data_IF_710748822837
#
_entry.id   IF_710748822837
#
_cell.length_a   1.000
_cell.length_b   1.000
_cell.length_c   1.000
_cell.angle_alpha   90.00
_cell.angle_beta   90.00
_cell.angle_gamma   90.00
#
_symmetry.space_group_name_H-M   'P 1'
#
loop_
_entity.id
_entity.type
_entity.pdbx_description
1 polymer ?
#
# COMPACT_ATOMS: atom_id res chain seq x y z
N UNK A 1 -50.03 11.91 -30.25
CA UNK A 1 -50.67 12.09 -29.16
C UNK A 1 -49.81 12.60 -27.88
N UNK A 2 -49.63 13.94 -28.09
CA UNK A 2 -50.35 14.89 -27.05
C UNK A 2 -51.43 14.19 -25.42
N UNK A 3 -50.10 14.59 -24.60
CA UNK A 3 -51.03 15.48 -23.48
C UNK A 3 -50.27 16.44 -22.53
N UNK A 4 -50.63 17.59 -22.64
CA UNK A 4 -50.23 18.73 -22.04
C UNK A 4 -50.48 18.79 -20.51
N UNK A 5 -49.47 19.18 -19.28
CA UNK A 5 -49.52 20.50 -18.63
C UNK A 5 -51.29 20.80 -17.82
N UNK A 6 -50.79 21.17 -16.75
CA UNK A 6 -49.95 22.64 -15.73
C UNK A 6 -48.62 22.16 -15.67
N UNK A 7 -47.89 23.42 -15.27
CA UNK A 7 -47.66 24.58 -15.16
C UNK A 7 -48.45 24.46 -13.43
N UNK A 8 -47.37 24.69 -12.10
CA UNK A 8 -47.20 25.48 -11.01
C UNK A 8 -45.99 26.38 -10.90
N UNK A 9 -46.08 27.86 -10.53
CA UNK A 9 -44.94 28.79 -10.49
C UNK A 9 -44.56 28.61 -8.90
N UNK A 10 -42.98 28.71 -9.26
CA UNK A 10 -42.38 29.73 -8.04
C UNK A 10 -42.60 29.57 -6.34
N UNK A 11 -41.43 28.76 -5.77
CA UNK A 11 -40.94 29.25 -4.39
C UNK A 11 -39.93 28.88 -4.67
N UNK A 12 -39.13 30.38 -4.81
CA UNK A 12 -37.86 30.41 -4.68
C UNK A 12 -37.82 30.64 -3.34
N UNK A 13 -36.66 29.59 -2.40
CA UNK A 13 -35.86 30.14 -1.45
C UNK A 13 -34.79 28.97 -1.71
N UNK A 14 -33.21 29.72 -1.03
CA UNK A 14 -32.11 28.71 -1.30
C UNK A 14 -31.90 27.99 -0.31
N UNK A 15 -31.98 26.83 0.09
CA UNK A 15 -31.82 25.81 0.63
C UNK A 15 -30.08 26.13 0.16
N UNK A 16 -29.80 26.80 1.20
CA UNK A 16 -28.29 26.57 1.99
C UNK A 16 -27.75 25.38 2.20
N UNK A 17 -27.42 24.97 1.64
CA UNK A 17 -26.34 23.77 1.60
C UNK A 17 -25.11 24.03 1.74
N UNK A 18 -24.84 25.16 2.72
CA UNK A 18 -23.26 24.94 2.87
C UNK A 18 -22.96 24.16 4.23
N UNK A 19 -22.59 22.78 3.08
CA UNK A 19 -22.27 21.32 4.01
C UNK A 19 -20.49 21.54 3.83
N UNK A 20 -20.43 22.63 4.24
CA UNK A 20 -18.88 23.02 4.96
C UNK A 20 -18.88 22.58 6.05
N UNK A 21 -18.43 21.30 6.87
CA UNK A 21 -18.16 21.29 8.53
C UNK A 21 -17.10 22.23 8.27
N UNK A 22 -17.33 23.04 9.02
CA UNK A 22 -16.25 23.78 9.47
C UNK A 22 -15.19 23.18 10.27
N UNK A 23 -14.50 22.21 9.53
CA UNK A 23 -13.28 21.39 10.45
C UNK A 23 -11.74 22.55 10.32
N UNK A 24 -11.88 23.73 10.65
CA UNK A 24 -10.31 24.48 10.55
C UNK A 24 -11.12 25.56 11.26
N UNK A 25 -12.03 25.58 12.81
CA UNK A 25 -12.13 26.58 13.92
C UNK A 25 -11.00 26.22 14.17
N UNK A 26 -9.83 26.83 14.66
CA UNK A 26 -8.50 27.05 15.47
C UNK A 26 -9.33 26.77 17.08
N UNK A 27 -9.56 25.91 17.89
CA UNK A 27 -10.06 25.65 19.22
C UNK A 27 -8.66 25.52 20.58
N UNK A 28 -7.44 25.29 19.82
CA UNK A 28 -6.96 25.04 21.25
C UNK A 28 -5.60 25.79 21.10
N UNK A 29 -5.25 26.33 22.76
CA UNK A 29 -3.42 26.69 22.81
C UNK A 29 -2.99 25.56 23.35
N UNK A 30 -1.78 25.92 22.94
CA UNK A 30 -0.20 25.40 23.21
C UNK A 30 -0.37 24.21 24.28
N UNK A 31 -0.59 24.95 25.73
CA UNK A 31 -0.84 24.59 26.89
C UNK A 31 -2.24 23.51 27.05
N UNK A 32 -3.04 23.66 26.67
CA UNK A 32 -3.89 22.84 26.14
C UNK A 32 -3.60 21.74 26.00
N UNK A 33 -3.02 22.01 24.53
CA UNK A 33 -2.91 21.00 23.98
C UNK A 33 -1.85 19.72 24.37
N UNK A 34 -0.19 20.22 25.65
CA UNK A 34 0.09 19.95 25.97
C UNK A 34 0.14 18.83 27.15
N UNK A 35 -0.79 19.68 27.75
CA UNK A 35 -1.37 19.20 28.84
C UNK A 35 -2.66 17.84 28.28
N UNK A 36 -2.91 18.20 27.11
CA UNK A 36 -3.87 16.48 26.64
C UNK A 36 -3.05 15.22 26.13
N UNK A 37 -1.69 15.80 25.57
CA UNK A 37 -1.24 14.83 25.12
C UNK A 37 0.21 14.16 26.02
N UNK A 38 0.00 14.69 27.17
CA UNK A 38 0.45 14.91 28.30
C UNK A 38 2.15 14.67 28.11
N UNK A 39 2.42 15.52 27.43
CA UNK A 39 4.23 16.54 27.15
C UNK A 39 4.49 18.03 27.40
N UNK A 40 5.54 18.37 27.56
CA UNK A 40 5.42 19.68 27.83
C UNK A 40 5.41 21.14 26.94
N UNK A 41 4.98 21.95 26.95
CA UNK A 41 4.84 22.64 25.42
C UNK A 41 6.30 23.22 25.53
N UNK A 42 7.18 23.12 25.80
CA UNK A 42 9.21 23.04 25.69
C UNK A 42 9.19 21.72 24.45
N UNK A 43 8.43 20.30 24.76
CA UNK A 43 8.60 19.38 23.66
C UNK A 43 7.75 19.43 22.56
N UNK A 44 6.22 20.08 22.82
CA UNK A 44 5.32 20.63 21.09
C UNK A 44 6.61 21.91 20.85
N UNK A 45 6.68 23.06 21.24
CA UNK A 45 7.65 23.68 20.65
C UNK A 45 8.83 22.96 19.57
N UNK A 46 9.88 21.46 20.15
CA UNK A 46 10.59 21.52 20.18
C UNK A 46 10.26 20.69 18.29
N UNK A 47 8.95 19.93 18.78
CA UNK A 47 8.79 18.92 18.08
C UNK A 47 8.26 19.96 16.32
N UNK A 48 7.45 20.76 16.32
CA UNK A 48 7.09 21.52 15.41
C UNK A 48 8.57 22.48 14.97
N UNK A 49 9.52 22.69 15.60
CA UNK A 49 10.82 23.50 15.25
C UNK A 49 11.78 22.27 14.23
N UNK A 50 11.68 21.08 15.32
CA UNK A 50 12.88 19.96 14.40
C UNK A 50 12.70 19.29 13.16
N UNK A 51 11.02 18.97 13.68
CA UNK A 51 10.18 18.29 12.66
C UNK A 51 8.90 18.40 11.66
N UNK A 52 9.13 20.34 11.62
CA UNK A 52 8.34 20.59 10.77
C UNK A 52 6.60 20.71 10.85
N UNK A 53 6.33 20.26 12.23
CA UNK A 53 5.01 19.33 12.60
C UNK A 53 4.37 20.88 12.55
N UNK A 54 3.99 21.77 12.10
CA UNK A 54 3.41 23.12 12.33
C UNK A 54 2.02 23.02 12.24
N UNK A 55 1.06 23.64 13.27
CA UNK A 55 -0.49 23.73 13.22
C UNK A 55 -0.50 23.82 12.35
N UNK A 56 -1.67 23.40 11.09
CA UNK A 56 -2.35 23.78 10.23
C UNK A 56 -3.21 24.95 10.31
N UNK A 57 -3.76 25.12 10.92
CA UNK A 57 -4.44 26.26 11.63
C UNK A 57 -3.77 27.79 11.91
N UNK A 58 -3.89 28.72 10.99
CA UNK A 58 -3.20 29.72 10.96
C UNK A 58 -3.94 30.84 11.75
N UNK A 59 -3.41 30.98 13.16
CA UNK A 59 -4.13 32.00 13.86
C UNK A 59 -3.78 33.25 13.59
N UNK A 60 -4.58 33.63 14.19
CA UNK A 60 -5.14 35.44 13.32
C UNK A 60 -3.91 36.45 14.60
N UNK A 61 -3.11 35.88 15.13
CA UNK A 61 -2.33 36.69 16.18
C UNK A 61 -0.90 36.05 16.55
N UNK A 62 -0.84 36.25 17.54
CA UNK A 62 1.22 35.91 18.20
C UNK A 62 1.54 34.97 18.33
N UNK A 63 -0.12 33.91 19.13
CA UNK A 63 -0.03 32.76 20.08
C UNK A 63 -0.52 31.32 18.77
N UNK A 64 0.55 30.50 18.63
CA UNK A 64 0.25 29.40 17.74
C UNK A 64 -1.53 28.79 18.59
N UNK A 65 -2.44 28.29 17.48
CA UNK A 65 -3.69 27.95 17.83
C UNK A 65 -3.20 26.08 17.09
N UNK A 66 -4.42 25.70 17.52
CA UNK A 66 -4.23 24.03 17.06
C UNK A 66 -5.72 23.28 16.89
N UNK A 67 -5.45 23.08 15.54
CA UNK A 67 -7.26 22.67 14.86
C UNK A 67 -7.55 21.34 15.71
N UNK A 68 -8.31 20.48 15.58
CA UNK A 68 -8.86 18.72 15.93
C UNK A 68 -7.89 17.92 15.54
N UNK A 69 -7.50 18.15 13.67
CA UNK A 69 -6.43 17.67 13.05
C UNK A 69 -5.18 17.82 13.86
N UNK A 70 -4.81 18.61 13.92
CA UNK A 70 -3.39 18.74 14.54
C UNK A 70 -3.23 18.39 15.53
N UNK A 71 -4.07 17.81 16.75
CA UNK A 71 -3.80 17.32 17.57
C UNK A 71 -4.33 16.17 17.85
N UNK A 72 -5.12 15.52 16.70
CA UNK A 72 -5.00 14.37 16.76
C UNK A 72 -3.32 13.71 15.69
N UNK A 73 -3.40 14.79 14.68
CA UNK A 73 -1.61 14.10 14.45
C UNK A 73 -0.45 13.83 15.00
N UNK A 74 -0.64 15.27 16.86
CA UNK A 74 0.53 15.44 17.49
C UNK A 74 0.29 14.22 18.68
N UNK A 75 -1.20 13.74 18.75
CA UNK A 75 -1.03 12.09 19.59
C UNK A 75 -1.30 11.02 18.71
N UNK A 76 -0.89 11.02 17.56
CA UNK A 76 -0.10 9.80 16.60
C UNK A 76 1.20 10.00 16.68
N UNK A 77 1.84 10.91 16.98
CA UNK A 77 3.05 11.67 17.04
C UNK A 77 3.43 10.68 18.36
N UNK A 78 3.29 11.00 19.31
CA UNK A 78 2.98 10.65 20.75
C UNK A 78 3.21 8.80 20.57
N UNK A 79 2.02 8.85 20.30
CA UNK A 79 1.69 6.65 20.20
C UNK A 79 2.79 6.22 19.43
N UNK A 80 3.29 6.98 18.18
CA UNK A 80 4.61 6.15 17.87
C UNK A 80 6.10 6.39 18.13
N UNK A 81 6.14 7.34 19.09
CA UNK A 81 7.29 7.47 19.78
C UNK A 81 7.12 6.34 21.22
N UNK A 82 5.92 6.44 21.78
CA UNK A 82 6.33 5.39 22.66
C UNK A 82 6.25 4.10 22.53
N UNK A 83 5.81 3.59 21.33
CA UNK A 83 5.96 2.65 20.75
C UNK A 83 7.25 2.68 20.19
N UNK A 84 8.48 3.14 20.64
CA UNK A 84 10.11 3.03 20.35
C UNK A 84 10.32 3.55 18.97
N UNK A 85 9.54 4.44 18.03
CA UNK A 85 10.17 4.96 16.81
C UNK A 85 10.82 6.40 17.46
N UNK A 86 11.82 6.40 16.28
CA UNK A 86 12.57 7.70 16.63
C UNK A 86 11.42 8.81 16.40
N UNK A 87 11.80 10.14 17.35
CA UNK A 87 10.50 10.88 16.74
C UNK A 87 10.68 11.97 15.13
N UNK A 88 12.02 11.68 14.86
CA UNK A 88 12.06 12.48 13.48
C UNK A 88 11.52 11.29 12.27
N UNK A 89 11.26 10.23 12.80
CA UNK A 89 10.71 8.93 11.48
C UNK A 89 9.00 9.18 11.69
N UNK A 90 9.24 9.15 12.81
CA UNK A 90 7.53 9.27 13.14
C UNK A 90 7.08 10.91 12.76
N UNK A 91 7.44 11.92 12.51
CA UNK A 91 7.09 12.80 12.03
C UNK A 91 7.38 13.19 10.71
N UNK A 92 8.01 12.49 10.36
CA UNK A 92 8.53 11.99 8.66
C UNK A 92 7.08 11.43 7.59
N UNK A 93 6.70 10.51 9.09
CA UNK A 93 5.64 9.41 8.43
C UNK A 93 4.30 10.35 8.54
N UNK A 94 4.34 10.99 9.32
CA UNK A 94 2.86 11.74 9.58
C UNK A 94 2.71 12.75 8.49
N UNK A 95 4.14 13.95 8.29
CA UNK A 95 3.65 14.38 7.16
C UNK A 95 3.32 14.28 5.94
N UNK A 96 3.90 12.89 5.69
CA UNK A 96 3.85 12.28 4.38
C UNK A 96 2.15 11.88 4.10
N UNK A 97 1.91 11.19 4.86
CA UNK A 97 0.23 10.65 5.12
C UNK A 97 -0.51 11.81 4.13
N UNK A 98 -0.99 12.82 4.61
CA UNK A 98 -1.67 13.57 4.31
C UNK A 98 -1.58 13.94 2.60
N UNK A 99 -0.39 14.17 2.07
CA UNK A 99 0.14 13.63 0.88
C UNK A 99 -0.38 12.99 0.30
N UNK A 100 0.50 11.24 0.38
CA UNK A 100 -0.38 10.19 0.15
C UNK A 100 -1.83 9.95 -0.13
N UNK A 101 -2.55 10.32 0.51
CA UNK A 101 -4.27 10.69 0.76
C UNK A 101 -4.76 11.48 -0.59
N UNK A 102 -4.22 12.40 -0.17
CA UNK A 102 -4.85 13.54 -1.80
C UNK A 102 -4.32 12.84 -2.90
N UNK A 103 -3.05 11.86 -3.23
CA UNK A 103 -3.05 11.31 -4.44
C UNK A 103 -3.93 10.16 -4.31
N UNK A 104 -3.85 9.46 -3.38
CA UNK A 104 -5.14 8.04 -3.31
C UNK A 104 -6.30 8.91 -3.77
N UNK A 105 -6.96 9.70 -3.34
CA UNK A 105 -8.58 10.01 -3.44
C UNK A 105 -8.69 10.67 -5.45
N UNK A 106 -7.42 11.23 -5.89
CA UNK A 106 -7.13 11.61 -6.75
C UNK A 106 -7.19 10.45 -8.25
N UNK A 107 -6.32 9.53 -7.65
CA UNK A 107 -6.07 8.17 -8.54
C UNK A 107 -7.46 7.41 -8.08
N UNK A 108 -7.92 7.63 -6.81
CA UNK A 108 -9.82 6.96 -7.13
C UNK A 108 -11.32 8.03 -7.92
N UNK A 109 -10.66 9.07 -8.12
CA UNK A 109 -11.47 10.03 -9.01
C UNK A 109 -10.74 9.90 -10.10
N UNK A 110 -9.71 9.80 -10.42
CA UNK A 110 -9.73 9.72 -11.95
C UNK A 110 -10.36 8.26 -12.81
N UNK A 111 -9.70 6.80 -11.54
CA UNK A 111 -11.00 5.66 -12.11
C UNK A 111 -12.04 5.70 -12.46
N UNK A 112 -12.82 6.68 -11.74
CA UNK A 112 -13.85 6.38 -11.40
C UNK A 112 -14.48 7.41 -12.75
N UNK A 113 -13.56 7.50 -13.67
CA UNK A 113 -13.72 8.46 -15.10
C UNK A 113 -13.45 7.87 -16.23
N UNK A 114 -12.85 6.43 -15.88
CA UNK A 114 -11.79 5.37 -16.98
C UNK A 114 -10.59 6.43 -17.07
N UNK A 115 -10.32 7.64 -16.47
CA UNK A 115 -9.04 8.10 -16.90
C UNK A 115 -7.86 7.55 -16.56
N UNK A 116 -7.49 6.58 -17.27
CA UNK A 116 -6.32 5.65 -16.95
C UNK A 116 -5.33 6.37 -17.35
N UNK A 117 -5.31 7.18 -18.07
CA UNK A 117 -3.71 7.94 -18.63
C UNK A 117 -3.50 8.88 -16.74
N UNK A 118 -4.47 9.89 -16.45
CA UNK A 118 -3.83 10.16 -14.95
C UNK A 118 -3.97 9.36 -14.30
N UNK A 119 -4.50 8.13 -13.93
CA UNK A 119 -4.10 7.25 -13.04
C UNK A 119 -2.66 6.85 -12.87
N UNK A 120 -2.22 6.23 -14.62
CA UNK A 120 -0.70 5.56 -14.63
C UNK A 120 0.40 7.12 -14.20
N UNK A 121 0.05 8.30 -14.63
CA UNK A 121 0.88 9.35 -14.57
C UNK A 121 0.78 9.49 -13.12
N UNK A 122 0.19 9.67 -11.71
CA UNK A 122 0.06 9.56 -10.63
C UNK A 122 0.58 8.49 -10.18
N UNK A 123 0.26 7.60 -10.18
CA UNK A 123 0.72 6.26 -10.07
C UNK A 123 2.25 6.19 -10.00
N UNK A 124 2.67 6.57 -11.40
CA UNK A 124 4.37 6.54 -12.04
C UNK A 124 4.83 7.59 -11.15
N UNK A 125 4.95 8.74 -11.33
CA UNK A 125 5.43 9.80 -9.88
C UNK A 125 5.40 9.82 -8.57
N UNK A 126 4.70 8.97 -8.16
CA UNK A 126 4.87 8.20 -6.84
C UNK A 126 5.41 7.36 -6.53
N UNK A 127 5.08 6.30 -7.53
CA UNK A 127 6.14 5.30 -7.37
C UNK A 127 7.88 5.80 -7.16
N UNK A 128 8.36 7.11 -8.34
CA UNK A 128 9.58 7.41 -8.51
C UNK A 128 9.56 8.31 -7.39
N UNK A 129 8.68 8.75 -6.63
CA UNK A 129 8.87 9.51 -5.12
C UNK A 129 8.94 9.31 -3.96
N UNK A 130 8.12 7.80 -3.97
CA UNK A 130 7.91 7.47 -2.80
C UNK A 130 7.94 5.82 -2.49
N UNK A 131 8.74 5.37 -4.24
CA UNK A 131 9.50 3.91 -4.09
C UNK A 131 7.92 2.83 -4.15
N UNK A 132 8.33 1.46 -4.06
CA UNK A 132 6.99 0.77 -4.24
C UNK A 132 5.84 0.45 -3.32
N UNK A 133 6.85 0.46 -2.35
CA UNK A 133 6.24 -0.07 -1.47
C UNK A 133 5.41 0.99 -0.69
N UNK A 134 6.05 2.23 -0.46
CA UNK A 134 5.15 3.41 0.08
C UNK A 134 3.75 3.44 -0.43
N UNK A 135 4.12 3.45 -1.88
CA UNK A 135 2.96 3.40 -2.98
C UNK A 135 2.21 2.22 -3.08
N UNK A 136 2.45 1.58 -3.07
CA UNK A 136 1.24 0.08 -2.89
C UNK A 136 0.86 0.00 -1.48
N UNK A 137 1.11 0.13 -0.57
CA UNK A 137 0.25 0.16 0.99
C UNK A 137 -0.02 1.51 1.34
N UNK A 138 0.04 3.11 0.54
CA UNK A 138 -0.77 4.37 1.24
C UNK A 138 -1.70 4.66 0.05
N UNK A 139 -1.23 3.90 -1.46
CA UNK A 139 -2.41 4.57 -2.49
C UNK A 139 -2.64 3.21 -3.14
N UNK A 140 -2.22 2.15 -3.90
CA UNK A 140 -2.65 1.87 -5.13
C UNK A 140 -3.67 0.29 -3.70
N UNK A 141 -3.22 0.09 -2.65
CA UNK A 141 -4.17 -0.59 -2.12
C UNK A 141 -5.60 -0.07 -1.56
N UNK A 142 -4.95 1.04 -0.71
CA UNK A 142 -6.84 2.07 -0.20
C UNK A 142 -7.32 2.20 -1.25
N UNK A 143 -6.49 2.47 -2.84
CA UNK A 143 -7.48 3.44 -4.14
C UNK A 143 -8.40 1.62 -4.03
N UNK A 144 -8.14 0.71 -4.50
CA UNK A 144 -8.43 -0.90 -4.63
C UNK A 144 -9.84 -0.73 -3.74
N UNK A 145 -9.29 -0.93 -2.56
CA UNK A 145 -10.26 -1.05 -1.32
C UNK A 145 -11.49 0.16 -1.43
N UNK A 146 -11.27 1.42 -1.35
CA UNK A 146 -12.34 2.11 -1.88
C UNK A 146 -13.05 2.08 -3.08
N UNK A 147 -12.91 1.22 -4.25
CA UNK A 147 -13.18 1.43 -5.64
C UNK A 147 -14.07 -0.12 -5.44
N UNK A 148 -13.47 -1.00 -4.56
CA UNK A 148 -14.44 -2.39 -4.25
C UNK A 148 -15.77 -2.40 -3.38
N UNK A 149 -15.36 -1.51 -2.19
CA UNK A 149 -16.80 -1.10 -1.34
C UNK A 149 -17.54 0.01 -2.63
N UNK A 150 -17.36 0.38 -3.21
CA UNK A 150 -18.24 1.42 -4.19
C UNK A 150 -19.48 0.21 -5.48
N UNK A 151 -18.64 -0.66 -5.68
CA UNK A 151 -18.87 -1.52 -6.11
C UNK A 151 -20.04 -2.63 -5.64
N UNK A 152 -19.21 -2.98 -4.13
CA UNK A 152 -20.56 -3.63 -3.29
C UNK A 152 -21.64 -3.26 -3.24
N UNK A 153 -21.93 -1.47 -3.61
CA UNK A 153 -22.85 -1.17 -3.67
C UNK A 153 -23.90 -1.18 -5.15
N UNK A 154 -23.04 -1.29 -5.68
CA UNK A 154 -22.90 -1.41 -7.42
C UNK A 154 -22.85 -2.15 -8.13
N UNK A 155 -22.81 -3.42 -7.92
CA UNK A 155 -22.00 -4.12 -9.07
C UNK A 155 -21.36 -4.08 -10.59
N UNK A 156 -22.43 -3.01 -11.26
CA UNK A 156 -21.99 -2.87 -12.81
C UNK A 156 -20.93 -1.70 -13.15
N UNK A 157 -20.10 -1.40 -11.65
CA UNK A 157 -19.16 -0.49 -11.77
C UNK A 157 -18.03 -1.07 -11.70
N UNK A 158 -17.65 -3.02 -12.25
CA UNK A 158 -16.62 -3.32 -12.44
C UNK A 158 -15.64 -2.81 -13.04
N UNK A 159 -16.06 -2.14 -14.28
CA UNK A 159 -15.30 -1.52 -15.46
C UNK A 159 -13.87 -0.55 -14.61
N UNK A 160 -14.62 0.08 -12.81
CA UNK A 160 -13.35 1.45 -12.07
C UNK A 160 -12.47 0.40 -11.75
N UNK A 161 -12.89 -0.80 -10.97
CA UNK A 161 -11.91 -1.91 -10.73
C UNK A 161 -10.93 -2.52 -11.42
N UNK A 162 -11.32 -2.68 -13.02
CA UNK A 162 -10.56 -3.26 -14.18
C UNK A 162 -9.80 -1.58 -14.61
N UNK A 163 -10.40 -0.64 -14.44
CA UNK A 163 -9.57 0.60 -14.95
C UNK A 163 -8.40 0.88 -14.39
N UNK A 164 -8.78 0.85 -12.59
CA UNK A 164 -7.37 0.93 -11.86
C UNK A 164 -6.15 -0.07 -11.74
N UNK A 165 -7.36 -1.37 -11.87
CA UNK A 165 -6.07 -2.67 -11.63
C UNK A 165 -4.89 -2.24 -12.81
N UNK A 166 -5.82 -2.20 -13.77
CA UNK A 166 -4.72 -2.02 -15.12
C UNK A 166 -3.86 -0.59 -15.24
N UNK A 167 -4.38 0.46 -14.89
CA UNK A 167 -3.34 1.31 -14.31
C UNK A 167 -2.11 0.82 -13.36
N UNK A 168 -2.78 0.59 -12.08
CA UNK A 168 -1.52 -0.22 -11.35
C UNK A 168 -0.44 -1.26 -12.13
N UNK A 169 -0.74 -1.86 -12.59
CA UNK A 169 -0.43 -2.99 -13.22
C UNK A 169 0.71 -2.04 -14.30
N UNK A 170 0.08 -1.43 -15.50
CA UNK A 170 1.36 -0.76 -16.18
C UNK A 170 1.77 0.01 -15.17
N UNK A 171 1.76 1.13 -13.62
CA UNK A 171 2.96 1.74 -13.56
C UNK A 171 4.04 0.73 -12.74
N UNK A 172 3.68 -0.68 -12.30
CA UNK A 172 4.58 -1.19 -11.31
C UNK A 172 5.12 -1.89 -13.16
N UNK A 173 4.88 -1.72 -13.97
CA UNK A 173 6.04 -2.88 -15.03
C UNK A 173 6.56 -1.28 -15.82
N UNK A 174 6.65 -0.21 -15.33
CA UNK A 174 7.92 0.88 -15.20
C UNK A 174 8.68 0.92 -14.32
N UNK A 175 9.28 0.14 -13.32
CA UNK A 175 9.86 -0.09 -12.23
C UNK A 175 11.05 -0.90 -13.41
N UNK A 176 12.35 0.01 -13.28
CA UNK A 176 13.38 -0.93 -13.87
C UNK A 176 13.76 -2.14 -13.33
N UNK A 177 13.34 -3.10 -14.32
CA UNK A 177 13.84 -4.50 -13.81
C UNK A 177 15.28 -5.07 -13.88
N UNK A 178 16.06 -5.45 -13.00
CA UNK A 178 17.19 -6.05 -12.73
C UNK A 178 17.82 -6.85 -13.68
N UNK A 179 19.22 -6.73 -14.70
CA UNK A 179 19.12 -7.67 -15.87
C UNK A 179 20.05 -8.40 -15.37
N UNK A 180 19.98 -9.86 -14.41
CA UNK A 180 20.27 -10.46 -14.07
C UNK A 180 18.80 -11.99 -13.98
N UNK A 181 19.82 -13.29 -14.20
CA UNK A 181 19.07 -14.54 -14.04
C UNK A 181 17.95 -14.68 -12.56
N UNK A 182 16.78 -14.78 -12.70
CA UNK A 182 16.48 -14.47 -11.60
C UNK A 182 16.41 -15.92 -11.00
N UNK A 183 16.26 -16.13 -9.73
CA UNK A 183 16.38 -17.02 -8.21
C UNK A 183 15.50 -16.99 -7.68
N UNK A 184 14.45 -16.18 -8.07
CA UNK A 184 12.78 -16.21 -7.33
C UNK A 184 12.23 -16.23 -7.83
N UNK A 185 10.97 -17.34 -7.53
CA UNK A 185 10.10 -17.41 -8.07
C UNK A 185 8.69 -16.70 -7.50
N UNK A 186 7.60 -15.94 -8.66
CA UNK A 186 6.47 -15.87 -7.72
C UNK A 186 5.27 -15.99 -8.64
N UNK A 187 4.32 -16.73 -8.16
CA UNK A 187 3.74 -17.16 -8.23
C UNK A 187 2.07 -17.28 -7.22
N UNK A 188 0.45 -16.79 -8.25
CA UNK A 188 -0.82 -17.05 -7.23
C UNK A 188 -0.96 -18.46 -7.53
N UNK A 189 -1.41 -19.04 -6.20
CA UNK A 189 -1.89 -20.53 -6.12
C UNK A 189 -3.10 -21.06 -7.32
N UNK A 190 -3.08 -22.08 -7.43
CA UNK A 190 -4.02 -22.55 -8.38
C UNK A 190 -5.95 -21.72 -8.39
N UNK A 191 -6.25 -21.73 -9.36
CA UNK A 191 -7.24 -20.65 -9.31
C UNK A 191 -7.17 -19.11 -8.99
N UNK A 192 -5.67 -18.64 -8.21
CA UNK A 192 -6.05 -17.80 -7.85
C UNK A 192 -5.33 -16.74 -8.66
N UNK A 193 -6.70 -15.51 -8.83
CA UNK A 193 -6.75 -14.37 -10.03
C UNK A 193 -6.12 -13.26 -9.34
N UNK A 194 -5.81 -12.76 -8.09
CA UNK A 194 -5.89 -11.57 -7.61
C UNK A 194 -4.18 -11.67 -7.74
N UNK A 195 -3.71 -11.19 -8.89
CA UNK A 195 -2.23 -11.21 -9.25
C UNK A 195 -1.25 -9.73 -8.87
N UNK A 196 -2.30 -8.83 -8.81
CA UNK A 196 -1.86 -7.37 -8.27
C UNK A 196 -0.64 -7.39 -7.44
N UNK A 197 -1.29 -7.75 -6.09
CA UNK A 197 0.22 -8.19 -5.24
C UNK A 197 1.42 -9.01 -5.50
N UNK A 198 1.16 -9.68 -5.76
CA UNK A 198 2.15 -10.37 -6.64
C UNK A 198 3.29 -9.45 -7.45
N UNK A 199 2.62 -8.87 -8.09
CA UNK A 199 3.36 -7.59 -9.47
C UNK A 199 4.02 -6.81 -8.85
N UNK A 200 3.30 -6.33 -7.24
CA UNK A 200 3.81 -5.04 -6.55
C UNK A 200 5.06 -5.60 -5.73
N UNK A 201 4.84 -6.73 -5.67
CA UNK A 201 6.37 -7.28 -4.57
C UNK A 201 7.23 -7.72 -5.41
N UNK A 202 6.76 -8.04 -6.99
CA UNK A 202 8.11 -7.87 -8.08
C UNK A 202 8.54 -6.52 -8.67
N UNK A 203 8.02 -5.26 -8.36
CA UNK A 203 8.45 -4.05 -8.71
C UNK A 203 9.54 -3.83 -7.62
N UNK A 204 9.09 -4.02 -6.21
CA UNK A 204 9.71 -3.88 -5.10
C UNK A 204 10.62 -4.59 -4.76
N UNK A 205 11.04 -5.62 -5.31
CA UNK A 205 12.15 -6.85 -5.18
C UNK A 205 13.08 -5.79 -6.41
N UNK A 206 12.68 -5.56 -7.74
CA UNK A 206 13.34 -5.06 -8.84
C UNK A 206 13.97 -3.52 -8.22
N UNK A 207 12.86 -2.68 -7.25
CA UNK A 207 13.24 -1.39 -6.70
C UNK A 207 14.89 -1.61 -5.72
N UNK A 208 14.71 -3.00 -5.20
CA UNK A 208 15.97 -3.79 -4.23
C UNK A 208 17.11 -3.84 -5.02
N UNK A 209 17.21 -4.32 -6.36
CA UNK A 209 18.04 -4.96 -7.53
C UNK A 209 17.85 -7.03 -7.13
N UNK A 210 16.97 -7.20 -6.80
CA UNK A 210 16.44 -8.47 -6.73
C UNK A 210 15.83 -9.20 -7.86
N UNK A 211 16.54 -9.97 -8.42
CA UNK A 211 15.92 -10.55 -9.65
C UNK A 211 14.90 -11.30 -9.60
N UNK A 212 13.56 -10.79 -9.42
CA UNK A 212 12.50 -12.07 -9.59
C UNK A 212 11.85 -12.37 -10.78
N UNK A 213 11.09 -13.84 -10.98
CA UNK A 213 10.49 -13.64 -12.44
C UNK A 213 9.03 -14.42 -11.60
N UNK A 214 8.13 -13.19 -12.03
CA UNK A 214 6.45 -13.26 -11.99
C UNK A 214 6.20 -14.80 -12.95
N UNK A 215 5.37 -15.96 -12.57
CA UNK A 215 5.40 -17.24 -13.39
C UNK A 215 3.71 -16.31 -13.42
N UNK A 216 2.72 -15.74 -12.73
CA UNK A 216 1.30 -15.25 -13.15
C UNK A 216 0.30 -16.08 -12.57
N UNK A 217 -1.18 -15.37 -12.41
CA UNK A 217 -1.60 -15.84 -12.13
C UNK A 217 -2.46 -17.92 -11.95
N UNK A 218 -2.84 -17.84 -11.14
CA UNK A 218 -3.94 -19.34 -11.42
C UNK A 218 -2.60 -20.47 -11.47
N UNK A 219 -1.70 -20.67 -11.02
CA UNK A 219 -0.41 -21.45 -11.52
C UNK A 219 -0.64 -23.19 -11.12
N UNK A 220 -0.64 -23.90 -12.00
CA UNK A 220 -1.36 -25.17 -11.98
C UNK A 220 -0.05 -25.78 -10.79
N UNK A 221 -0.50 -26.65 -10.23
CA UNK A 221 0.46 -27.14 -9.37
C UNK A 221 1.24 -27.68 -9.75
N UNK A 222 1.22 -28.67 -11.40
CA UNK A 222 2.31 -29.29 -11.90
C UNK A 222 3.25 -28.09 -13.08
N UNK A 223 2.93 -27.18 -13.08
CA UNK A 223 3.59 -26.46 -13.82
C UNK A 223 3.96 -25.63 -12.73
N UNK A 224 4.22 -25.39 -11.48
CA UNK A 224 5.21 -24.71 -10.53
C UNK A 224 5.78 -26.01 -10.10
N UNK A 225 6.05 -26.87 -10.09
CA UNK A 225 6.44 -27.88 -9.68
C UNK A 225 8.07 -27.78 -10.85
N UNK A 226 7.05 -28.25 -12.35
CA UNK A 226 7.78 -28.53 -13.75
C UNK A 226 9.19 -27.05 -13.05
N UNK A 227 8.30 -25.84 -13.24
CA UNK A 227 9.35 -24.31 -13.24
C UNK A 227 10.54 -24.74 -12.20
N UNK A 228 9.95 -25.11 -11.11
CA UNK A 228 11.14 -25.16 -9.76
C UNK A 228 11.87 -25.81 -9.86
N UNK A 229 11.42 -27.43 -10.62
CA UNK A 229 12.75 -28.42 -10.84
C UNK A 229 13.75 -27.61 -11.91
N UNK A 230 13.16 -27.03 -12.93
CA UNK A 230 13.74 -26.55 -14.54
C UNK A 230 14.93 -25.66 -14.02
N UNK A 231 14.21 -24.77 -13.22
CA UNK A 231 15.26 -23.27 -12.99
C UNK A 231 16.16 -23.51 -11.33
N UNK A 232 15.58 -24.24 -10.52
CA UNK A 232 15.93 -24.03 -9.22
C UNK A 232 16.16 -22.98 -8.32
N UNK A 233 15.07 -22.39 -8.25
CA UNK A 233 15.59 -21.08 -7.29
C UNK A 233 15.87 -21.22 -6.32
N UNK A 234 16.46 -20.21 -5.62
CA UNK A 234 16.66 -20.08 -3.97
C UNK A 234 15.73 -19.91 -3.17
N UNK A 235 14.27 -19.05 -3.36
CA UNK A 235 12.96 -18.92 -3.40
C UNK A 235 11.70 -19.11 -4.07
N UNK A 236 10.72 -19.39 -3.36
CA UNK A 236 9.66 -19.59 -4.73
C UNK A 236 8.38 -18.60 -3.14
N UNK A 237 7.90 -17.73 -3.64
CA UNK A 237 6.53 -16.60 -3.57
C UNK A 237 5.54 -17.43 -3.48
N UNK A 238 4.30 -18.31 -3.26
CA UNK A 238 3.29 -18.84 -3.25
C UNK A 238 2.03 -17.98 -2.76
N UNK A 239 1.25 -17.12 -3.45
CA UNK A 239 0.42 -16.01 -3.37
C UNK A 239 -1.34 -16.85 -3.14
N UNK A 240 -1.49 -16.04 -2.19
CA UNK A 240 -3.32 -16.99 -2.09
C UNK A 240 -4.19 -15.65 -1.34
N UNK A 241 -4.92 -15.07 -2.09
CA UNK A 241 -5.90 -13.79 -1.60
C UNK A 241 -7.15 -14.49 -0.90
N UNK A 242 -7.77 -16.03 -1.20
CA UNK A 242 -9.10 -16.19 -1.03
C UNK A 242 -8.49 -17.65 0.06
N UNK A 243 -8.78 -17.97 1.07
CA UNK A 243 -8.91 -19.42 1.82
C UNK A 243 -8.76 -20.48 0.83
N UNK A 244 -10.05 -20.51 0.47
CA UNK A 244 -10.85 -22.12 -0.44
C UNK A 244 -9.03 -22.13 -1.40
N UNK A 245 -8.31 -21.17 -2.16
CA UNK A 245 -7.29 -21.21 -3.06
C UNK A 245 -5.69 -21.19 -2.14
N UNK A 246 -5.82 -21.18 -0.79
CA UNK A 246 -4.55 -21.57 -0.05
C UNK A 246 -4.02 -23.20 -0.13
N UNK A 247 -3.33 -23.39 -1.67
CA UNK A 247 -3.20 -24.52 -1.96
C UNK A 247 -2.16 -25.52 -1.16
N UNK A 248 -2.90 -25.88 -0.18
CA UNK A 248 -1.19 -26.68 0.77
C UNK A 248 -0.28 -27.62 -0.36
N UNK A 249 -0.97 -28.43 -0.85
CA UNK A 249 -0.35 -29.63 -1.83
C UNK A 249 0.92 -29.07 -2.63
N UNK A 250 0.55 -28.06 -3.22
CA UNK A 250 1.14 -27.76 -3.97
C UNK A 250 1.94 -26.53 -3.16
N UNK A 251 1.83 -25.94 -2.26
CA UNK A 251 3.07 -25.65 -0.65
C UNK A 251 4.38 -26.73 -0.49
N UNK A 252 3.69 -27.66 0.04
CA UNK A 252 4.19 -29.13 0.29
C UNK A 252 5.46 -29.70 -1.17
N UNK A 253 4.63 -29.77 -2.44
CA UNK A 253 5.19 -29.92 -3.52
C UNK A 253 6.55 -28.97 -3.99
N UNK A 254 6.19 -27.65 -3.37
CA UNK A 254 7.49 -26.77 -3.91
C UNK A 254 8.33 -26.62 -2.83
N UNK A 255 8.08 -26.89 -1.29
CA UNK A 255 8.92 -26.84 -0.27
C UNK A 255 9.97 -28.28 -0.08
N UNK A 256 9.48 -29.21 -0.54
CA UNK A 256 9.77 -30.54 -0.75
C UNK A 256 10.92 -30.77 -2.24
N UNK A 257 11.16 -29.88 -3.05
CA UNK A 257 11.42 -29.60 -3.98
C UNK A 257 13.37 -28.59 -4.00
N UNK A 258 13.22 -28.28 -2.75
CA UNK A 258 14.08 -27.56 -1.95
C UNK A 258 14.42 -25.87 -1.73
N UNK A 259 13.76 -25.27 -2.71
CA UNK A 259 13.77 -23.64 -2.46
C UNK A 259 13.15 -23.55 -1.22
N UNK A 260 13.26 -21.95 -0.34
CA UNK A 260 12.64 -21.49 0.35
C UNK A 260 11.61 -21.00 0.48
N UNK A 261 10.29 -21.95 0.50
CA UNK A 261 8.98 -21.00 0.66
C UNK A 261 8.42 -20.35 1.36
N UNK A 262 7.95 -19.28 0.92
CA UNK A 262 7.40 -18.16 1.54
C UNK A 262 6.13 -18.37 1.02
N UNK A 263 4.70 -18.23 1.72
CA UNK A 263 3.89 -18.31 1.62
C UNK A 263 3.15 -16.34 2.22
N UNK A 264 2.32 -16.15 1.14
CA UNK A 264 2.08 -14.64 1.37
C UNK A 264 -0.07 -14.35 0.84
N UNK A 265 0.08 -13.59 1.37
CA UNK A 265 -1.88 -13.09 1.52
C UNK A 265 -2.77 -13.78 2.49
N UNK A 266 -4.03 -13.62 2.53
CA UNK A 266 -4.70 -13.27 3.78
C UNK A 266 -5.18 -14.60 3.46
N UNK A 267 -5.41 -15.61 2.29
CA UNK A 267 -6.09 -16.88 2.11
C UNK A 267 -5.45 -17.88 3.07
N UNK A 268 -4.12 -17.52 3.57
CA UNK A 268 -3.09 -18.96 4.33
C UNK A 268 -3.30 -18.96 5.73
N UNK A 269 -4.20 -18.07 5.87
CA UNK A 269 -4.63 -18.07 7.85
C UNK A 269 -3.68 -18.58 8.56
N UNK A 270 -3.19 -19.26 9.23
CA UNK A 270 -2.70 -19.67 10.30
C UNK A 270 -0.67 -20.04 9.77
N UNK A 271 -0.47 -19.32 10.47
CA UNK A 271 1.27 -19.62 10.12
C UNK A 271 1.40 -21.04 10.52
N UNK A 272 1.91 -21.86 9.44
CA UNK A 272 2.41 -23.51 9.29
C UNK A 272 3.98 -23.13 9.85
N UNK A 273 4.45 -23.53 10.87
CA UNK A 273 5.76 -23.70 11.43
C UNK A 273 6.92 -24.03 10.51
N UNK A 274 6.66 -24.49 9.52
CA UNK A 274 7.76 -24.69 8.11
C UNK A 274 7.96 -24.10 7.30
N UNK A 275 6.97 -22.77 6.93
CA UNK A 275 7.03 -22.13 6.00
C UNK A 275 6.89 -20.56 6.44
N UNK A 276 7.56 -19.56 5.39
CA UNK A 276 7.67 -18.39 5.84
C UNK A 276 6.62 -17.50 5.81
N UNK A 277 5.95 -16.94 6.62
CA UNK A 277 4.96 -15.82 6.22
C UNK A 277 4.97 -14.75 6.78
N UNK A 278 5.82 -13.63 5.88
CA UNK A 278 5.65 -12.56 6.17
C UNK A 278 4.49 -11.52 5.94
N UNK A 279 4.46 -10.62 7.00
CA UNK A 279 2.59 -10.01 7.51
C UNK A 279 3.24 -9.05 6.45
N UNK A 280 4.20 -8.44 5.85
CA UNK A 280 4.05 -7.15 5.27
C UNK A 280 4.41 -7.34 3.72
N UNK A 281 4.35 -6.16 2.89
CA UNK A 281 5.40 -6.12 1.52
C UNK A 281 6.38 -5.94 1.82
N UNK A 282 6.64 -4.88 3.02
CA UNK A 282 8.40 -4.55 3.27
C UNK A 282 9.02 -5.66 4.08
N UNK A 283 8.36 -6.91 4.43
CA UNK A 283 9.04 -8.13 5.16
C UNK A 283 9.40 -9.08 4.03
N UNK A 284 7.96 -9.33 3.33
CA UNK A 284 8.64 -10.06 1.93
C UNK A 284 9.75 -9.39 1.15
N UNK A 285 9.79 -8.43 1.04
CA UNK A 285 11.32 -7.87 0.26
C UNK A 285 12.15 -8.06 1.11
N UNK A 286 12.31 -8.03 2.80
CA UNK A 286 13.28 -8.63 3.36
C UNK A 286 13.85 -9.50 3.17
N UNK A 287 12.68 -10.78 3.28
CA UNK A 287 12.90 -12.29 3.15
C UNK A 287 13.30 -12.60 1.81
N UNK A 288 13.11 -12.46 0.90
CA UNK A 288 13.31 -12.96 -0.33
C UNK A 288 14.97 -12.05 -0.63
N UNK A 289 14.94 -10.89 -0.50
CA UNK A 289 16.30 -10.04 -0.50
C UNK A 289 17.06 -11.14 0.14
N UNK A 290 16.93 -11.45 1.39
CA UNK A 290 17.77 -12.01 2.30
C UNK A 290 18.11 -13.38 1.26
N UNK A 291 17.61 -14.44 0.74
CA UNK A 291 17.81 -15.65 0.35
C UNK A 291 18.40 -15.37 -1.06
N UNK A 292 18.45 -14.45 -1.57
CA UNK A 292 19.01 -14.16 -2.51
C UNK A 292 20.32 -13.34 -1.90
N UNK A 293 21.25 -12.86 -1.54
CA UNK A 293 22.52 -12.55 -0.79
C UNK A 293 23.16 -13.58 -0.28
N UNK A 294 22.38 -14.75 0.38
CA UNK A 294 22.90 -15.82 1.42
C UNK A 294 24.11 -16.82 0.68
N UNK A 295 24.47 -16.34 -0.97
CA UNK A 295 24.50 -17.16 -2.28
C UNK A 295 25.90 -16.37 -2.83
N UNK A 296 26.03 -15.37 -2.92
CA UNK A 296 27.03 -14.28 -3.22
C UNK A 296 28.35 -14.21 -2.39
N UNK A 297 28.39 -14.93 -1.37
CA UNK A 297 29.28 -15.25 -0.46
C UNK A 297 30.21 -16.04 -1.75
N UNK A 298 31.63 -16.19 -1.91
CA UNK A 298 32.61 -16.98 -2.62
C UNK A 298 32.62 -18.30 -1.33
N UNK A 299 32.24 -19.41 -1.96
CA UNK A 299 32.19 -20.88 -1.20
C UNK A 299 33.75 -20.63 -1.16
N UNK A 300 34.32 -21.11 0.11
CA UNK A 300 36.02 -20.56 0.27
C UNK A 300 36.59 -21.90 0.16
N UNK A 301 37.81 -22.23 -1.49
CA UNK A 301 38.15 -22.89 -1.65
C UNK A 301 38.90 -23.88 -0.72
N UNK A 302 38.51 -25.42 -0.95
CA UNK A 302 38.81 -26.52 0.09
C UNK A 302 40.76 -25.85 -0.10
N UNK A 303 41.29 -25.63 1.04
CA UNK A 303 43.04 -25.94 0.99
C UNK A 303 43.39 -27.03 0.94
N UNK A 304 43.75 -27.60 -0.06
CA UNK A 304 44.69 -29.02 -0.56
C UNK A 304 45.98 -29.32 0.73
#
# INVERSE_FOLDING_TARGET
MRASCPMIDEYDEPLSHDGRVDAWVPVWTAGQVAARLGVTESTLRSWHRRYGLEPRAKGSGAHRRYSHDDVTLLGRLRELVDGGMRPSVAAGLLNEMPVLREVQQSVVEAAKRLDTSTCVEVLTRTLHRWGVVRTWDRVCRPSLTSIERAQATDPDRVDEEHALSWSVTTALHRVRQPWAQARVLLACAPGEHHSLPVEALAAALAESDVPARVLGAAMPQAALVRAVTSTRPQAVLLWSHRPDLAHHRAAEAVAAAGPRLVVAGPGWGVPHPGWVHPGSLSSAVMVLGEAHRTTDSPRPVPRG
#
